data_IF_630246569801
#
_entry.id   IF_630246569801
#
_cell.length_a   1.000
_cell.length_b   1.000
_cell.length_c   1.000
_cell.angle_alpha   90.00
_cell.angle_beta   90.00
_cell.angle_gamma   90.00
#
_symmetry.space_group_name_H-M   'P 1'
#
loop_
_entity.id
_entity.type
_entity.pdbx_description
1 polymer ?
#
# COMPACT_ATOMS: atom_id res chain seq x y z
N UNK A 1 -19.58 -23.72 4.73
CA UNK A 1 -18.99 -22.40 4.83
C UNK A 1 -18.15 -22.68 3.44
N UNK A 2 -18.77 -20.97 2.66
CA UNK A 2 -18.75 -20.38 1.37
C UNK A 2 -17.09 -19.40 1.64
N UNK A 3 -16.85 -19.30 0.09
CA UNK A 3 -15.66 -18.73 -0.24
C UNK A 3 -15.76 -17.50 0.31
N UNK A 4 -16.75 -17.17 -0.07
CA UNK A 4 -17.09 -15.55 0.62
C UNK A 4 -16.93 -15.06 1.93
N UNK A 5 -16.94 -16.15 3.34
CA UNK A 5 -16.82 -16.44 4.62
C UNK A 5 -15.58 -16.71 4.58
N UNK A 6 -14.75 -17.56 3.90
CA UNK A 6 -12.80 -17.18 3.99
C UNK A 6 -12.25 -16.25 4.05
N UNK A 7 -13.00 -15.25 2.95
CA UNK A 7 -12.51 -13.71 2.35
C UNK A 7 -12.66 -13.11 3.31
N UNK A 8 -13.44 -13.02 4.85
CA UNK A 8 -13.43 -11.92 5.81
C UNK A 8 -12.74 -11.57 6.05
N UNK A 9 -11.65 -10.76 6.24
CA UNK A 9 -11.02 -9.61 7.70
C UNK A 9 -11.75 -9.92 8.66
N UNK A 10 -11.68 -10.48 9.83
CA UNK A 10 -12.77 -10.45 11.11
C UNK A 10 -11.98 -9.23 11.72
N UNK A 11 -10.69 -8.55 11.63
CA UNK A 11 -10.81 -7.23 12.55
C UNK A 11 -9.39 -6.38 11.03
N UNK A 12 -10.08 -5.59 10.52
CA UNK A 12 -9.11 -4.85 9.64
C UNK A 12 -8.63 -4.09 9.95
N UNK A 13 -9.02 -3.35 11.34
CA UNK A 13 -8.38 -2.18 11.93
C UNK A 13 -6.95 -3.04 12.43
N UNK A 14 -7.16 -3.76 12.95
CA UNK A 14 -5.81 -4.66 13.57
C UNK A 14 -4.90 -5.13 12.37
N UNK A 15 -5.61 -5.49 11.47
CA UNK A 15 -4.25 -5.88 10.21
C UNK A 15 -3.97 -4.98 9.70
N UNK A 16 -4.84 -3.51 9.44
CA UNK A 16 -4.13 -2.19 8.92
C UNK A 16 -2.74 -1.86 9.65
N UNK A 17 -3.19 -1.92 11.13
CA UNK A 17 -2.02 -1.69 12.32
C UNK A 17 -0.82 -2.71 12.08
N UNK A 18 -1.23 -3.84 11.90
CA UNK A 18 0.10 -4.60 11.56
C UNK A 18 0.97 -4.33 10.41
N UNK A 19 0.41 -4.15 8.90
CA UNK A 19 1.04 -3.60 8.42
C UNK A 19 1.62 -2.50 8.12
N UNK A 20 0.94 -1.46 8.71
CA UNK A 20 1.31 0.10 8.85
C UNK A 20 2.48 -0.08 10.29
N UNK A 21 2.82 -0.50 11.19
CA UNK A 21 3.91 -0.92 11.68
C UNK A 21 5.14 -1.89 11.16
N UNK A 22 4.92 -2.38 10.32
CA UNK A 22 5.67 -3.53 9.38
C UNK A 22 6.50 -2.79 8.45
N UNK A 23 5.76 -2.31 7.73
CA UNK A 23 6.16 -0.59 6.99
C UNK A 23 7.25 0.43 7.61
N UNK A 24 6.63 0.71 8.76
CA UNK A 24 7.35 1.89 9.49
C UNK A 24 8.53 1.01 9.90
N UNK A 25 8.73 -0.05 10.57
CA UNK A 25 9.87 -1.22 10.77
C UNK A 25 10.57 -1.24 10.01
N UNK A 26 10.19 -1.93 8.71
CA UNK A 26 11.20 -1.77 7.36
C UNK A 26 12.14 -0.56 6.80
N UNK A 27 11.25 0.29 6.92
CA UNK A 27 11.84 1.23 6.89
C UNK A 27 12.51 2.25 7.40
N UNK A 28 12.60 1.65 8.51
CA UNK A 28 13.46 2.33 10.13
C UNK A 28 14.94 1.01 9.74
N UNK A 29 14.76 -0.17 9.87
CA UNK A 29 15.64 -0.96 9.60
C UNK A 29 16.52 -0.39 8.76
N UNK A 30 16.14 -0.51 7.89
CA UNK A 30 17.41 -0.04 6.65
C UNK A 30 17.45 1.40 6.58
N UNK A 31 17.44 2.65 7.52
CA UNK A 31 17.75 3.60 7.80
C UNK A 31 17.16 4.02 6.23
N UNK A 32 16.30 4.74 6.05
CA UNK A 32 15.51 4.99 4.97
C UNK A 32 14.43 6.46 5.94
N UNK A 33 14.16 7.37 4.94
CA UNK A 33 13.14 8.43 4.94
C UNK A 33 11.87 8.45 4.65
N UNK A 34 11.82 6.94 3.55
CA UNK A 34 10.70 7.06 2.83
C UNK A 34 10.87 6.13 2.23
N UNK A 35 9.91 5.92 1.37
CA UNK A 35 9.69 4.98 0.16
C UNK A 35 8.56 5.11 -1.21
N UNK A 36 9.18 4.63 -2.01
CA UNK A 36 8.46 4.98 -3.43
C UNK A 36 7.68 3.88 -3.75
N UNK A 37 6.45 3.85 -4.16
CA UNK A 37 5.23 3.30 -4.85
C UNK A 37 5.06 3.43 -6.14
N UNK A 38 4.92 2.37 -6.61
CA UNK A 38 4.78 2.03 -8.40
C UNK A 38 2.63 1.91 -7.92
N UNK A 39 2.63 3.03 -8.60
CA UNK A 39 1.26 2.72 -9.23
C UNK A 39 0.61 2.42 -10.19
N UNK A 40 0.11 1.15 -10.44
CA UNK A 40 -0.74 0.80 -11.96
C UNK A 40 -2.08 1.33 -12.07
N UNK A 41 -2.99 2.10 -11.44
CA UNK A 41 -4.14 1.85 -11.42
C UNK A 41 -4.84 0.75 -11.00
N UNK A 42 -4.31 -0.44 -10.52
CA UNK A 42 -5.34 -1.34 -10.01
C UNK A 42 -5.33 -0.97 -8.41
N UNK A 43 -6.14 -1.62 -7.53
CA UNK A 43 -6.87 -1.52 -6.07
C UNK A 43 -5.58 -1.91 -5.27
N UNK A 44 -4.69 -2.95 -5.53
CA UNK A 44 -3.37 -3.17 -4.80
C UNK A 44 -2.56 -2.23 -4.81
N UNK A 45 -2.16 -2.22 -5.68
CA UNK A 45 -1.53 -1.00 -5.79
C UNK A 45 -1.88 0.62 -4.95
N UNK A 46 -3.19 0.89 -4.96
CA UNK A 46 -3.69 1.52 -4.16
C UNK A 46 -3.78 1.71 -2.98
N UNK A 47 -4.29 0.20 -2.60
CA UNK A 47 -3.90 -0.03 -0.75
C UNK A 47 -2.51 0.03 -0.36
N UNK A 48 -1.74 -0.83 -1.23
CA UNK A 48 -0.32 -0.68 -0.98
C UNK A 48 -0.08 1.12 -0.13
N UNK A 49 -0.48 1.97 -1.44
CA UNK A 49 0.26 4.00 -1.46
C UNK A 49 -0.57 4.09 -0.03
N UNK A 50 -1.82 4.03 -0.07
CA UNK A 50 -2.81 4.86 0.87
C UNK A 50 -1.94 3.89 2.42
N UNK A 51 -2.01 2.44 2.84
CA UNK A 51 -0.77 1.97 3.72
C UNK A 51 0.55 2.47 4.03
N UNK A 52 1.13 2.64 3.23
CA UNK A 52 2.53 3.24 3.14
C UNK A 52 2.71 5.03 3.38
N UNK A 53 1.31 5.68 2.77
CA UNK A 53 1.45 6.90 3.27
C UNK A 53 0.81 7.16 4.93
N UNK A 54 -0.37 6.26 5.29
CA UNK A 54 -0.73 5.81 6.79
C UNK A 54 0.59 5.98 7.52
N UNK A 55 1.84 4.63 7.34
CA UNK A 55 2.38 4.25 8.35
C UNK A 55 3.94 5.45 8.42
N UNK A 56 3.91 6.18 7.09
CA UNK A 56 5.19 7.23 7.00
C UNK A 56 5.02 8.57 7.07
N UNK A 57 3.56 9.25 6.83
CA UNK A 57 3.04 10.55 5.99
C UNK A 57 3.40 10.63 4.71
N UNK A 58 2.93 11.08 4.57
CA UNK A 58 2.85 11.79 2.45
C UNK A 58 3.92 12.32 2.64
N UNK A 59 4.57 13.03 2.97
CA UNK A 59 5.66 14.36 3.08
C UNK A 59 7.12 13.29 2.68
N UNK A 60 6.79 11.60 3.15
CA UNK A 60 8.25 10.40 2.97
C UNK A 60 7.46 9.70 2.05
N UNK A 61 6.25 9.47 1.14
CA UNK A 61 5.92 8.91 -0.11
C UNK A 61 6.03 9.70 -1.52
N UNK A 62 6.84 8.99 -2.19
CA UNK A 62 6.37 9.10 -3.63
C UNK A 62 5.71 8.15 -4.76
N UNK A 63 4.25 8.63 -4.68
CA UNK A 63 3.81 7.58 -5.78
C UNK A 63 4.10 7.97 -7.01
N UNK A 64 4.44 7.38 -8.04
CA UNK A 64 5.07 6.70 -9.26
C UNK A 64 4.32 5.98 -10.44
N UNK A 65 3.74 6.65 -11.19
CA UNK A 65 3.25 5.70 -12.43
C UNK A 65 3.87 5.90 -13.73
N UNK A 66 4.17 5.13 -13.88
CA UNK A 66 4.53 4.62 -15.28
C UNK A 66 3.79 3.97 -16.45
N UNK A 67 3.12 4.29 -16.75
CA UNK A 67 2.32 3.86 -17.76
C UNK A 67 2.74 3.54 -19.19
N UNK A 68 2.11 2.55 -20.08
CA UNK A 68 2.74 1.87 -21.69
C UNK A 68 1.74 2.15 -22.58
N UNK A 69 1.56 2.29 -23.54
CA UNK A 69 0.78 2.31 -24.73
C UNK A 69 -0.29 1.55 -24.53
N UNK A 70 -0.50 0.75 -24.15
CA UNK A 70 -1.88 0.00 -23.86
C UNK A 70 -2.03 0.51 -22.56
N UNK A 71 -1.67 0.75 -21.65
CA UNK A 71 -1.87 1.48 -20.33
C UNK A 71 -3.72 2.61 -20.34
N UNK A 72 -4.65 2.16 -19.59
CA UNK A 72 -6.08 2.89 -19.64
C UNK A 72 -5.50 4.40 -19.53
N UNK A 73 -5.99 4.85 -20.24
CA UNK A 73 -5.73 6.12 -19.84
C UNK A 73 -7.06 7.20 -18.91
N UNK A 74 -7.42 6.32 -18.13
CA UNK A 74 -8.67 6.66 -17.01
C UNK A 74 -8.13 5.82 -15.52
N UNK A 75 -6.98 5.28 -15.77
CA UNK A 75 -6.44 4.51 -14.60
C UNK A 75 -5.63 5.73 -13.70
#
# INVERSE_FOLDING_TARGET
MTIKDSLKIKQPEKVEDVITNFIKDSVSKFHRDGAIIGLSGGIDSALAALLTVKALGKENVIALFMPERDSSPKS
#
